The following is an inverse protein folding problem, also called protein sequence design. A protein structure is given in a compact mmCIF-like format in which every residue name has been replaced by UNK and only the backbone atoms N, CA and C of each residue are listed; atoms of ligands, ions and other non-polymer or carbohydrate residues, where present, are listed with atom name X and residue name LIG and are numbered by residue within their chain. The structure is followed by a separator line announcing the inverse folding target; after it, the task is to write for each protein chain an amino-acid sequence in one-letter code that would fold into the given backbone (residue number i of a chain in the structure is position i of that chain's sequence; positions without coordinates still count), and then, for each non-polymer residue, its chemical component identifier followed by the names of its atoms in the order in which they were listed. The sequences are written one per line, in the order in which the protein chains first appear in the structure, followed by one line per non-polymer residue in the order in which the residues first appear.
data_IF_538459600181
#
_entry.id   IF_538459600181
#
_cell.length_a   1.000
_cell.length_b   1.000
_cell.length_c   1.000
_cell.angle_alpha   90.00
_cell.angle_beta   90.00
_cell.angle_gamma   90.00
#
_symmetry.space_group_name_H-M   'P 1'
#
loop_
_entity.id
_entity.type
_entity.pdbx_description
1 polymer ?
#
# COMPACT_ATOMS: atom_id res chain seq x y z
N UNK A 1 6.77 -18.84 -3.61
CA UNK A 1 5.85 -18.42 -2.66
C UNK A 1 4.48 -19.21 -1.43
N UNK A 2 4.09 -19.18 -0.87
CA UNK A 2 3.02 -19.93 -0.09
C UNK A 2 2.16 -20.25 -1.31
N UNK A 3 1.31 -21.06 -0.94
CA UNK A 3 0.48 -21.89 -2.02
C UNK A 3 -0.75 -21.24 -2.26
N UNK A 4 -1.70 -21.08 -0.64
CA UNK A 4 -2.84 -20.44 -1.36
C UNK A 4 -3.06 -18.96 -1.56
N UNK A 5 -1.85 -18.13 -1.06
CA UNK A 5 -1.48 -16.79 -1.61
C UNK A 5 -1.38 -17.01 -3.05
N UNK A 6 -0.57 -17.76 -3.79
CA UNK A 6 -0.28 -18.19 -4.90
C UNK A 6 -1.98 -18.42 -6.29
N UNK A 7 -3.16 -19.61 -5.25
CA UNK A 7 -4.02 -19.40 -5.95
C UNK A 7 -4.61 -18.42 -6.00
N UNK A 8 -5.03 -17.44 -4.61
CA UNK A 8 -5.16 -15.78 -5.17
C UNK A 8 -5.25 -14.95 -5.96
N UNK A 9 -3.94 -14.78 -6.04
CA UNK A 9 -3.60 -14.29 -7.38
C UNK A 9 -3.65 -15.09 -8.72
N UNK A 10 -3.46 -15.81 -8.95
CA UNK A 10 -4.78 -16.73 -9.85
C UNK A 10 -6.00 -16.44 -10.20
N UNK A 11 -6.54 -16.59 -9.39
CA UNK A 11 -7.85 -15.92 -9.22
C UNK A 11 -8.30 -14.33 -9.19
N UNK A 12 -7.30 -13.93 -9.24
CA UNK A 12 -7.11 -12.05 -9.79
C UNK A 12 -6.74 -11.90 -10.93
N UNK A 13 -6.06 -13.07 -12.25
CA UNK A 13 -5.41 -13.40 -13.13
C UNK A 13 -3.93 -12.30 -13.17
N UNK A 14 -3.59 -12.77 -11.63
CA UNK A 14 -1.79 -12.23 -11.79
C UNK A 14 -1.19 -13.36 -11.75
N UNK A 15 0.00 -12.95 -12.46
CA UNK A 15 1.14 -14.15 -12.41
C UNK A 15 2.04 -13.73 -11.67
N UNK A 16 2.32 -15.34 -10.48
CA UNK A 16 2.84 -15.14 -8.77
C UNK A 16 4.51 -15.94 -9.65
N UNK A 17 4.97 -16.34 -11.07
CA UNK A 17 5.55 -16.95 -11.46
C UNK A 17 7.17 -16.34 -11.19
N UNK A 18 7.93 -16.59 -10.46
CA UNK A 18 9.38 -15.87 -10.24
C UNK A 18 9.54 -15.15 -8.91
N UNK A 19 8.12 -15.14 -8.05
CA UNK A 19 8.15 -14.37 -7.05
C UNK A 19 8.90 -15.20 -5.78
N UNK A 20 9.83 -14.69 -5.33
CA UNK A 20 11.02 -14.82 -3.90
C UNK A 20 11.01 -13.92 -2.89
N UNK A 21 10.96 -14.26 -1.83
CA UNK A 21 10.70 -13.21 -0.44
C UNK A 21 12.28 -13.12 -0.34
N UNK A 22 12.37 -12.00 0.13
CA UNK A 22 13.50 -11.03 0.32
C UNK A 22 13.76 -10.45 1.66
N UNK A 23 14.68 -10.43 2.28
CA UNK A 23 14.89 -9.44 3.11
C UNK A 23 14.95 -7.91 3.03
N UNK A 24 14.57 -7.43 3.85
CA UNK A 24 14.33 -5.76 3.62
C UNK A 24 15.49 -5.55 4.48
N UNK A 25 16.32 -4.39 3.69
CA UNK A 25 17.83 -4.05 3.46
C UNK A 25 17.48 -2.41 3.65
N UNK A 26 18.55 -1.80 4.48
CA UNK A 26 18.50 0.16 3.81
C UNK A 26 18.07 0.29 3.30
N UNK A 27 18.85 -0.15 2.01
CA UNK A 27 18.98 0.29 0.95
C UNK A 27 17.56 0.81 0.09
N UNK A 28 16.93 -0.35 0.39
CA UNK A 28 15.20 -0.55 -0.25
C UNK A 28 14.41 0.41 0.49
N UNK A 29 14.95 1.35 1.80
CA UNK A 29 13.85 1.94 2.39
C UNK A 29 14.33 2.71 1.78
N UNK A 30 15.73 3.26 1.87
CA UNK A 30 16.09 4.87 1.44
C UNK A 30 15.79 5.35 -0.26
N UNK A 31 16.13 3.98 -1.15
CA UNK A 31 15.65 4.31 -2.44
C UNK A 31 13.79 4.66 -3.09
N UNK A 32 13.00 4.17 -1.87
CA UNK A 32 11.80 3.96 -1.94
C UNK A 32 11.23 5.23 -2.09
N UNK A 33 10.76 5.59 -3.01
CA UNK A 33 9.52 6.48 -2.86
C UNK A 33 8.10 6.55 -2.13
N UNK A 34 8.14 5.16 -2.13
CA UNK A 34 6.44 5.07 -1.65
C UNK A 34 6.96 3.49 -0.53
N UNK A 35 6.71 3.14 0.77
CA UNK A 35 7.03 1.92 1.31
C UNK A 35 5.80 2.11 2.14
N UNK A 36 4.63 0.68 1.73
CA UNK A 36 3.46 -0.10 2.32
C UNK A 36 3.45 -0.94 2.97
N UNK A 37 3.44 -0.91 3.96
CA UNK A 37 3.19 -2.34 5.16
C UNK A 37 2.05 -2.36 5.39
N UNK A 38 2.05 -3.98 5.60
CA UNK A 38 0.79 -4.56 6.05
C UNK A 38 0.30 -3.87 7.47
N UNK A 39 1.04 -3.94 8.57
CA UNK A 39 1.04 -3.60 9.89
C UNK A 39 1.29 -2.36 10.84
N UNK A 40 0.71 -2.04 11.47
CA UNK A 40 1.67 -0.66 11.83
C UNK A 40 3.48 -1.20 12.85
N UNK A 41 3.36 -2.38 13.27
CA UNK A 41 4.51 -3.21 13.36
C UNK A 41 5.45 -2.93 12.33
N UNK A 42 5.05 -3.06 11.42
CA UNK A 42 5.99 -3.15 10.56
C UNK A 42 6.56 -2.18 9.94
N UNK A 43 5.36 -1.15 9.72
CA UNK A 43 5.71 0.22 10.12
C UNK A 43 6.79 1.01 10.82
N UNK A 44 6.83 0.77 11.83
CA UNK A 44 7.66 1.05 12.92
C UNK A 44 9.06 0.69 12.80
N UNK A 45 9.00 -0.82 11.93
CA UNK A 45 10.20 -1.44 12.00
C UNK A 45 10.94 -0.80 10.41
N UNK A 46 10.13 -0.43 10.17
CA UNK A 46 10.77 0.52 8.56
C UNK A 46 11.25 2.02 8.88
N UNK A 47 10.65 2.31 9.86
CA UNK A 47 10.69 4.07 10.33
C UNK A 47 12.15 3.90 11.05
N UNK A 48 12.17 2.68 11.79
CA UNK A 48 13.57 2.72 12.55
C UNK A 48 15.05 2.25 12.26
N UNK A 49 14.75 1.91 10.31
CA UNK A 49 15.84 2.23 9.74
C UNK A 49 16.43 3.30 9.15
N UNK A 50 15.58 4.56 9.14
CA UNK A 50 16.48 5.96 8.77
C UNK A 50 14.71 6.85 9.12
N UNK A 51 15.81 8.10 9.00
CA UNK A 51 15.20 9.34 9.36
C UNK A 51 14.29 10.00 8.17
N UNK A 52 14.57 9.63 7.10
CA UNK A 52 13.76 9.98 6.20
C UNK A 52 12.20 8.90 5.68
N UNK A 53 12.62 7.64 6.31
CA UNK A 53 11.53 6.91 5.71
C UNK A 53 10.14 7.18 6.16
N UNK A 54 9.90 8.01 7.58
CA UNK A 54 8.93 8.03 8.32
C UNK A 54 7.39 8.94 6.90
N UNK A 55 8.23 10.30 5.91
CA UNK A 55 7.36 10.53 5.58
C UNK A 55 6.71 10.07 4.33
N UNK A 56 7.47 9.00 3.77
CA UNK A 56 6.96 7.84 3.23
C UNK A 56 6.61 6.29 3.03
N UNK A 57 6.05 5.88 4.35
CA UNK A 57 6.24 4.52 4.85
C UNK A 57 4.90 5.11 5.35
N UNK A 58 3.47 4.02 5.23
CA UNK A 58 2.23 3.73 5.32
C UNK A 58 2.48 2.30 6.03
N UNK A 59 0.78 2.32 6.81
CA UNK A 59 -0.08 1.19 6.26
C UNK A 59 -0.40 1.00 4.92
N UNK A 60 -0.58 0.00 3.81
CA UNK A 60 -1.37 -0.28 3.27
C UNK A 60 -2.92 0.80 3.05
N UNK A 61 -3.50 0.27 4.36
CA UNK A 61 -5.01 1.19 4.79
C UNK A 61 -4.99 2.50 4.99
N UNK A 62 -3.93 3.21 5.95
CA UNK A 62 -3.48 3.94 6.30
C UNK A 62 -3.75 5.27 4.97
N UNK A 63 -2.65 4.73 3.80
CA UNK A 63 -2.29 5.35 3.03
C UNK A 63 -3.67 5.45 1.97
N UNK A 64 -4.37 4.40 1.56
CA UNK A 64 -5.25 4.58 1.07
C UNK A 64 -6.60 5.42 2.17
N UNK A 65 -6.41 5.39 2.93
CA UNK A 65 -6.91 6.72 3.49
C UNK A 65 -6.91 8.02 4.14
N UNK A 66 -6.16 8.41 3.72
CA UNK A 66 -5.51 9.58 3.25
C UNK A 66 -5.36 9.78 1.65
N UNK A 67 -4.91 9.08 1.06
CA UNK A 67 -5.44 9.26 -0.52
C UNK A 67 -6.93 9.60 -0.83
N UNK A 68 -7.96 8.96 0.09
CA UNK A 68 -9.17 9.38 -0.01
C UNK A 68 -9.80 10.59 0.36
N UNK A 69 -9.05 11.32 0.99
CA UNK A 69 -8.84 12.61 1.05
C UNK A 69 -8.17 13.82 0.51
N UNK A 70 -7.42 13.31 -1.00
CA UNK A 70 -6.66 14.27 -1.79
C UNK A 70 -7.63 14.20 -3.05
N UNK A 71 -7.95 15.68 -3.14
CA UNK A 71 -8.73 15.78 -4.40
C UNK A 71 -7.92 15.82 -5.81
N UNK A 72 -7.98 14.64 -6.99
CA UNK A 72 -6.74 14.03 -8.09
C UNK A 72 -6.64 15.19 -8.57
N UNK A 73 -7.54 16.31 -8.86
CA UNK A 73 -7.20 17.89 -9.12
C UNK A 73 -6.27 18.59 -8.86
N UNK A 74 -5.51 18.78 -7.78
CA UNK A 74 -4.88 19.23 -7.13
C UNK A 74 -3.20 18.35 -7.25
N UNK A 75 -3.57 17.09 -8.21
CA UNK A 75 -2.23 15.97 -8.51
C UNK A 75 -1.84 16.75 -9.81
N UNK A 76 -0.43 16.48 -9.87
CA UNK A 76 0.11 17.19 -11.59
C UNK A 76 -0.07 16.22 -12.00
N UNK A 77 -0.94 16.22 -13.74
CA UNK A 77 -1.15 15.81 -14.23
C UNK A 77 -0.68 14.76 -15.27
N UNK A 78 -1.16 13.83 -15.77
CA UNK A 78 -0.38 12.16 -15.93
C UNK A 78 0.45 12.59 -17.12
N UNK A 79 0.71 13.34 -17.79
CA UNK A 79 1.40 13.66 -18.66
C UNK A 79 2.42 14.49 -18.63
N UNK A 80 2.88 14.95 -17.55
CA UNK A 80 4.10 15.09 -16.34
C UNK A 80 4.47 14.31 -16.10
N UNK A 81 4.05 12.79 -15.66
CA UNK A 81 4.84 11.72 -15.22
C UNK A 81 4.25 10.93 -14.03
N UNK A 82 4.26 9.86 -14.27
CA UNK A 82 3.45 8.45 -13.21
C UNK A 82 4.29 8.96 -11.77
N UNK A 83 5.92 9.05 -11.68
CA UNK A 83 6.67 9.29 -11.18
C UNK A 83 6.08 10.29 -10.56
N UNK A 84 6.54 11.74 -10.79
CA UNK A 84 6.37 13.09 -9.97
C UNK A 84 4.43 13.09 -9.81
N UNK A 85 3.50 12.37 -10.09
CA UNK A 85 2.29 12.18 -9.79
C UNK A 85 2.35 11.62 -8.39
N UNK A 86 2.92 10.72 -8.87
CA UNK A 86 3.22 9.27 -6.66
C UNK A 86 4.01 10.29 -6.11
N UNK A 87 5.26 10.92 -6.32
CA UNK A 87 5.66 11.52 -5.01
C UNK A 87 4.76 12.55 -4.79
N UNK A 88 4.09 13.85 -5.63
CA UNK A 88 3.12 14.14 -5.44
C UNK A 88 2.15 14.08 -3.54
N UNK A 89 1.40 12.59 -4.78
CA UNK A 89 0.35 11.99 -3.85
C UNK A 89 0.93 11.30 -2.64
N UNK A 90 2.56 10.74 -2.39
CA UNK A 90 3.23 10.53 -0.97
C UNK A 90 3.33 11.56 -0.21
N UNK A 91 3.54 13.17 -0.47
CA UNK A 91 3.85 13.97 -0.02
C UNK A 91 2.66 15.07 -0.08
N UNK A 92 1.19 14.41 -0.08
CA UNK A 92 -0.13 14.95 -0.08
C UNK A 92 -0.89 14.44 1.27
N UNK A 93 -0.68 13.26 1.06
CA UNK A 93 -0.96 11.54 2.06
C UNK A 93 -0.11 12.20 3.45
N UNK A 94 1.21 12.22 3.31
CA UNK A 94 2.06 12.73 4.40
C UNK A 94 1.55 13.88 5.16
N UNK A 95 1.04 14.78 4.35
CA UNK A 95 0.92 15.73 5.07
C UNK A 95 -0.55 16.10 5.85
N UNK A 96 -1.79 15.22 5.37
CA UNK A 96 -2.66 14.46 5.67
C UNK A 96 -2.52 13.74 7.46
N UNK A 97 -1.28 13.28 7.17
CA UNK A 97 -1.42 12.62 8.55
C UNK A 97 -1.21 13.26 9.65
N UNK A 98 -2.26 12.65 10.79
CA UNK A 98 -2.60 13.43 12.21
C UNK A 98 -3.65 14.38 12.28
N UNK A 99 -4.21 14.81 10.68
CA UNK A 99 -5.69 15.23 10.43
C UNK A 99 -6.83 14.10 10.54
N UNK A 100 -6.32 12.94 9.97
CA UNK A 100 -7.16 12.08 9.43
C UNK A 100 -6.79 10.98 10.28
N UNK A 101 -7.54 10.34 11.42
CA UNK A 101 -7.26 9.44 12.29
C UNK A 101 -8.16 8.15 11.79
N UNK A 102 -7.32 6.92 12.27
CA UNK A 102 -7.96 5.96 12.40
C UNK A 102 -9.48 5.76 12.50
N UNK A 103 -9.95 5.06 13.00
CA UNK A 103 -11.01 4.70 14.03
C UNK A 103 -11.18 3.95 15.02
N UNK A 104 -10.36 3.06 14.54
CA UNK A 104 -9.67 2.07 15.75
C UNK A 104 -8.14 1.10 15.24
N UNK A 105 -7.12 1.56 16.17
CA UNK A 105 -5.93 0.92 15.87
C UNK A 105 -5.72 -0.10 14.81
N UNK A 106 -6.59 -1.21 14.73
CA UNK A 106 -6.87 -2.27 13.64
C UNK A 106 -7.33 -1.93 12.25
N UNK A 107 -7.81 -0.67 12.33
CA UNK A 107 -8.67 -0.33 11.32
C UNK A 107 -7.62 -0.10 9.80
N UNK A 108 -6.23 0.24 10.24
CA UNK A 108 -5.18 0.50 9.48
C UNK A 108 -3.91 -1.04 9.00
N UNK A 109 -4.60 -2.05 9.73
CA UNK A 109 -3.68 -3.25 9.70
C UNK A 109 -4.29 -4.12 8.55
N UNK A 110 -3.36 -4.70 7.54
CA UNK A 110 -3.92 -6.05 7.33
C UNK A 110 -3.61 -7.25 8.02
N UNK A 111 -4.68 -7.88 8.00
CA UNK A 111 -4.30 -9.21 8.86
C UNK A 111 -3.43 -10.58 8.11
N UNK A 112 -2.48 -11.15 9.56
CA UNK A 112 -1.79 -12.44 8.67
C UNK A 112 -2.88 -13.49 8.26
N UNK A 113 -2.63 -13.63 7.63
CA UNK A 113 -3.12 -15.29 6.75
C UNK A 113 -2.25 -16.60 6.69
N UNK A 114 -1.36 -16.56 7.48
CA UNK A 114 -0.07 -17.58 7.80
C UNK A 114 -0.63 -18.58 8.65
N UNK A 115 -1.09 -19.87 7.61
CA UNK A 115 -1.17 -21.14 8.61
C UNK A 115 -2.67 -20.82 8.40
N UNK A 116 -3.90 -20.19 8.10
CA UNK A 116 -5.02 -20.10 7.78
C UNK A 116 -5.82 -20.52 6.54
N UNK A 117 -6.87 -21.64 6.60
CA UNK A 117 -7.32 -21.90 5.34
C UNK A 117 -7.50 -20.89 4.06
N UNK A 118 -7.79 -21.34 3.07
CA UNK A 118 -7.61 -20.69 1.48
C UNK A 118 -9.03 -19.58 1.59
N UNK A 119 -9.84 -19.87 2.65
CA UNK A 119 -11.16 -18.76 2.43
C UNK A 119 -10.43 -17.61 2.97
N UNK A 120 -9.55 -17.52 4.44
CA UNK A 120 -9.43 -16.58 4.47
C UNK A 120 -8.40 -15.83 3.73
N UNK A 121 -7.35 -16.33 3.16
CA UNK A 121 -6.45 -16.09 2.01
C UNK A 121 -7.08 -14.91 0.87
N UNK A 122 -8.43 -15.75 0.47
CA UNK A 122 -9.16 -14.83 -0.21
C UNK A 122 -9.69 -13.54 0.47
N UNK A 123 -9.99 -13.90 1.30
CA UNK A 123 -10.84 -12.35 2.55
C UNK A 123 -9.59 -11.60 2.22
N UNK A 124 -8.70 -11.98 2.95
CA UNK A 124 -7.24 -10.96 2.82
C UNK A 124 -6.77 -10.53 1.72
N UNK A 125 -6.85 -10.96 0.58
CA UNK A 125 -6.75 -11.24 -1.08
C UNK A 125 -7.83 -9.74 -1.47
N UNK A 126 -8.84 -9.95 -0.98
CA UNK A 126 -10.16 -9.12 -1.67
C UNK A 126 -9.92 -7.47 -0.71
N UNK A 127 -9.30 -7.33 0.23
CA UNK A 127 -9.11 -6.30 1.47
C UNK A 127 -8.29 -5.47 0.75
N UNK A 128 -6.95 -6.87 0.63
CA UNK A 128 -5.53 -5.97 -0.75
C UNK A 128 -6.65 -4.98 -1.55
N UNK A 129 -6.80 -5.58 -2.08
CA UNK A 129 -7.49 -5.44 -3.42
C UNK A 129 -8.50 -4.09 -3.43
N UNK A 130 -9.74 -4.18 -2.56
CA UNK A 130 -10.29 -2.90 -2.35
C UNK A 130 -9.53 -1.93 -1.78
N UNK A 131 -8.48 -1.53 -0.85
CA UNK A 131 -7.91 -0.99 -0.18
C UNK A 131 -6.81 -0.33 -1.41
N UNK A 132 -6.04 -0.95 -2.07
CA UNK A 132 -5.55 -0.54 -3.39
C UNK A 132 -5.97 0.11 -4.36
N UNK A 133 -7.33 0.03 -4.80
CA UNK A 133 -8.20 0.55 -6.57
C UNK A 133 -8.06 2.02 -6.17
N UNK A 134 -8.21 2.83 -4.85
CA UNK A 134 -8.51 4.36 -4.46
C UNK A 134 -6.83 4.60 -5.29
N UNK A 135 -6.27 4.49 -4.77
CA UNK A 135 -4.68 4.52 -4.93
C UNK A 135 -4.10 4.16 -6.02
N UNK A 136 -4.68 3.25 -6.92
CA UNK A 136 -4.20 3.16 -7.87
C UNK A 136 -5.26 4.46 -9.45
N UNK A 137 -5.97 4.63 -8.81
CA UNK A 137 -6.92 5.25 -9.82
C UNK A 137 -6.23 6.51 -9.74
N UNK A 138 -5.92 7.24 -8.01
CA UNK A 138 -5.40 8.56 -7.93
C UNK A 138 -4.02 8.61 -8.57
N UNK A 139 -2.85 7.21 -8.94
CA UNK A 139 -1.88 7.51 -9.52
C UNK A 139 -2.19 7.80 -10.80
N UNK A 140 -2.86 6.94 -11.71
CA UNK A 140 -3.13 5.94 -13.30
C UNK A 140 -4.06 6.94 -13.64
N UNK A 141 -5.45 7.36 -13.05
CA UNK A 141 -6.48 8.02 -13.74
C UNK A 141 -7.52 6.93 -14.26
N UNK A 142 -6.86 5.60 -13.86
CA UNK A 142 -7.90 4.27 -14.53
C UNK A 142 -9.18 4.45 -13.09
N UNK A 143 -10.26 4.28 -13.20
CA UNK A 143 -11.43 3.81 -12.55
C UNK A 143 -11.15 2.65 -11.94
N UNK A 144 -11.24 2.42 -10.98
CA UNK A 144 -11.83 1.02 -10.42
C UNK A 144 -12.45 0.54 -11.18
N UNK A 145 -12.45 -0.72 -11.59
CA UNK A 145 -13.32 -1.85 -11.96
C UNK A 145 -14.18 -2.01 -10.95
N UNK A 146 -15.58 -1.55 -11.58
CA UNK A 146 -17.24 -2.02 -11.16
C UNK A 146 -17.74 -3.29 -10.94
#
# INVERSE_FOLDING_TARGET
MEAHAEAVLGEFGADASGFVGRELLDEHVIRADLVLTATRDHRAQVISMGHSAGLRTFTLKEFTRLVNAIDPATLPPLDEGLVMRARALVRAAAALRGWLLAPTLEADEVYDPYGAPLTFFRSIGDEIFEALDPVVTALTGVPARA
#
